data_IF_106484786515
#
_entry.id   IF_106484786515
#
_cell.length_a   1.000
_cell.length_b   1.000
_cell.length_c   1.000
_cell.angle_alpha   90.00
_cell.angle_beta   90.00
_cell.angle_gamma   90.00
#
_symmetry.space_group_name_H-M   'P 1'
#
loop_
_entity.id
_entity.type
_entity.pdbx_description
1 polymer ?
#
# COMPACT_ATOMS: atom_id res chain seq x y z
N UNK A 1 2.81 0.88 11.28
CA UNK A 1 3.56 2.28 11.50
C UNK A 1 4.76 2.21 11.87
N UNK A 2 5.78 0.57 11.66
CA UNK A 2 6.91 0.75 12.17
C UNK A 2 7.84 0.77 10.73
N UNK A 3 7.13 0.78 9.51
CA UNK A 3 7.55 0.42 8.09
C UNK A 3 7.88 2.09 7.32
N UNK A 4 7.43 2.90 7.65
CA UNK A 4 7.27 4.30 7.44
C UNK A 4 8.26 4.97 7.95
N UNK A 5 8.73 4.79 8.99
CA UNK A 5 9.44 4.99 9.72
C UNK A 5 11.07 4.61 9.52
N UNK A 6 11.48 2.90 9.14
CA UNK A 6 12.19 2.62 8.54
C UNK A 6 13.09 3.32 7.00
N UNK A 7 11.67 3.48 5.97
CA UNK A 7 12.09 3.91 5.22
C UNK A 7 12.40 5.51 5.08
N UNK A 8 11.96 6.36 6.08
CA UNK A 8 12.25 8.10 6.23
C UNK A 8 13.93 7.87 6.53
N UNK A 9 14.30 6.84 7.80
CA UNK A 9 15.59 6.67 8.02
C UNK A 9 16.16 6.48 7.14
N UNK A 10 16.30 5.47 5.61
CA UNK A 10 16.89 5.07 4.64
C UNK A 10 16.95 6.37 4.29
N UNK A 11 15.83 7.10 3.46
CA UNK A 11 15.79 8.26 2.56
C UNK A 11 16.60 8.92 3.04
N UNK A 12 16.89 9.31 4.83
CA UNK A 12 17.79 10.45 5.50
C UNK A 12 18.98 10.04 5.16
N UNK A 13 19.40 8.86 5.64
CA UNK A 13 20.78 8.33 5.20
C UNK A 13 21.44 8.42 3.54
N UNK A 14 20.81 8.20 2.94
CA UNK A 14 20.61 8.42 1.14
C UNK A 14 21.20 9.35 0.86
N UNK A 15 20.05 10.44 1.48
CA UNK A 15 20.29 11.93 1.48
C UNK A 15 21.66 12.41 1.71
N UNK A 16 21.84 12.01 3.07
CA UNK A 16 23.60 12.26 3.44
C UNK A 16 24.54 11.98 2.85
N UNK A 17 23.88 10.81 2.27
CA UNK A 17 25.65 10.15 1.19
C UNK A 17 25.66 10.88 0.07
N UNK A 18 24.48 11.46 -0.66
CA UNK A 18 24.30 12.10 -1.62
C UNK A 18 25.35 13.35 -1.27
N UNK A 19 24.39 14.64 -0.23
CA UNK A 19 25.70 15.21 0.13
C UNK A 19 27.30 15.20 -0.10
N UNK A 20 27.43 13.74 1.22
CA UNK A 20 29.17 13.93 0.96
C UNK A 20 29.64 13.46 -0.17
N UNK A 21 28.57 12.90 -1.55
CA UNK A 21 29.11 12.73 -2.73
C UNK A 21 29.60 13.87 -3.12
N UNK A 22 28.65 15.00 -3.40
CA UNK A 22 28.46 16.31 -4.12
C UNK A 22 29.92 16.88 -3.42
N UNK A 23 30.31 16.94 -2.15
CA UNK A 23 31.26 17.40 -2.17
C UNK A 23 32.56 16.67 -2.37
N UNK A 24 33.22 15.51 -2.57
CA UNK A 24 33.90 14.95 -3.08
C UNK A 24 33.58 14.53 -4.10
N UNK A 25 33.07 14.91 -5.14
CA UNK A 25 33.08 14.73 -6.53
C UNK A 25 33.93 14.99 -7.18
N UNK A 26 34.53 14.10 -8.27
CA UNK A 26 35.28 14.60 -9.06
C UNK A 26 34.86 14.07 -10.46
N UNK A 27 34.73 14.87 -11.19
CA UNK A 27 34.16 14.98 -12.70
C UNK A 27 35.25 13.78 -13.93
N UNK A 28 36.42 13.92 -13.15
CA UNK A 28 37.67 12.99 -14.03
C UNK A 28 37.68 11.44 -13.86
N UNK A 29 36.93 11.11 -12.56
CA UNK A 29 37.32 9.66 -11.75
C UNK A 29 35.93 9.35 -12.36
N UNK A 30 35.54 7.92 -12.83
CA UNK A 30 34.68 7.04 -13.12
C UNK A 30 33.51 6.71 -12.32
N UNK A 31 34.69 6.16 -11.38
CA UNK A 31 34.50 5.87 -10.25
C UNK A 31 33.15 6.83 -8.88
N UNK A 32 33.65 8.05 -9.17
CA UNK A 32 32.83 9.43 -8.80
C UNK A 32 31.76 9.57 -9.23
N UNK A 33 31.55 9.19 -10.75
CA UNK A 33 30.62 9.36 -11.83
C UNK A 33 29.58 8.34 -11.23
N UNK A 34 29.88 7.02 -11.08
CA UNK A 34 29.28 6.42 -10.79
C UNK A 34 28.03 6.26 -9.63
N UNK A 35 29.85 6.21 -8.60
CA UNK A 35 28.79 6.51 -7.28
C UNK A 35 27.49 7.70 -7.40
N UNK A 36 27.90 8.88 -7.72
CA UNK A 36 27.01 10.01 -7.33
C UNK A 36 25.67 9.22 -8.70
N UNK A 37 25.67 8.79 -9.17
CA UNK A 37 24.31 8.63 -10.52
C UNK A 37 24.03 7.07 -9.63
N UNK A 38 24.67 6.17 -8.96
CA UNK A 38 23.79 5.11 -8.22
C UNK A 38 23.24 5.67 -7.02
N UNK A 39 23.67 6.90 -6.10
CA UNK A 39 23.07 7.59 -5.20
C UNK A 39 21.66 8.25 -5.62
N UNK A 40 21.99 9.00 -6.33
CA UNK A 40 20.77 9.68 -6.86
C UNK A 40 19.82 9.08 -7.51
N UNK A 41 20.01 7.66 -8.58
CA UNK A 41 19.19 6.41 -8.21
C UNK A 41 18.21 6.10 -7.18
N UNK A 42 19.22 5.68 -6.41
CA UNK A 42 18.48 4.58 -5.14
C UNK A 42 17.95 6.09 -4.11
N UNK A 43 18.33 7.52 -4.20
CA UNK A 43 17.33 8.12 -3.17
C UNK A 43 16.03 8.90 -4.00
N UNK A 44 16.05 8.88 -5.25
CA UNK A 44 15.10 9.43 -6.26
C UNK A 44 13.66 7.83 -6.14
N UNK A 45 14.38 6.33 -6.14
CA UNK A 45 13.96 5.55 -6.22
C UNK A 45 13.08 5.33 -4.83
N UNK A 46 13.83 5.50 -3.58
CA UNK A 46 13.36 5.21 -2.72
C UNK A 46 12.66 6.63 -2.29
N UNK A 47 12.54 7.36 -2.55
CA UNK A 47 10.98 8.35 -2.25
C UNK A 47 9.81 8.26 -3.45
N UNK A 48 10.21 7.83 -4.52
CA UNK A 48 8.91 7.40 -5.16
C UNK A 48 8.30 5.95 -4.46
N UNK A 49 9.09 5.19 -3.76
CA UNK A 49 8.04 4.25 -2.62
C UNK A 49 7.29 4.49 -2.03
N UNK A 50 7.51 5.53 -1.10
CA UNK A 50 6.68 6.09 -0.18
C UNK A 50 5.18 6.21 -0.88
N UNK A 51 5.23 6.79 -2.29
CA UNK A 51 3.73 6.93 -2.84
C UNK A 51 3.55 5.61 -3.92
N UNK A 52 3.92 4.28 -3.66
CA UNK A 52 3.19 3.31 -4.24
C UNK A 52 2.34 2.81 -2.56
N UNK A 53 1.09 2.62 -2.89
CA UNK A 53 0.14 2.48 -1.70
C UNK A 53 0.45 0.51 -1.35
N UNK A 54 1.08 0.65 -0.54
CA UNK A 54 1.43 -1.12 -0.06
C UNK A 54 -0.17 -1.29 1.12
N UNK A 55 -1.05 -0.64 1.08
CA UNK A 55 -2.41 -1.39 1.85
C UNK A 55 -3.28 -0.23 1.02
N UNK A 56 -4.71 -0.49 0.98
CA UNK A 56 -5.79 0.14 0.94
C UNK A 56 -6.62 0.00 1.74
N UNK A 57 -6.98 1.21 2.27
CA UNK A 57 -8.25 0.93 3.45
C UNK A 57 -9.77 1.50 3.17
N UNK A 58 -10.81 0.53 3.49
CA UNK A 58 -12.13 1.16 3.02
C UNK A 58 -13.06 0.72 4.14
N UNK A 59 -13.97 1.82 4.63
CA UNK A 59 -14.61 1.54 5.73
C UNK A 59 -15.78 1.10 5.22
N UNK A 60 -17.14 0.20 5.32
CA UNK A 60 -18.37 -0.20 4.46
C UNK A 60 -19.55 -0.15 5.41
N UNK A 61 -20.01 0.72 5.25
CA UNK A 61 -21.57 1.21 6.19
C UNK A 61 -22.39 -0.36 5.45
N UNK A 62 -23.47 -0.86 6.58
CA UNK A 62 -24.28 -1.27 6.26
C UNK A 62 -25.59 -1.08 4.60
N UNK A 63 -25.23 -0.51 4.60
CA UNK A 63 -26.24 0.49 3.03
C UNK A 63 -25.11 0.21 2.39
N UNK A 64 -23.79 0.31 2.02
CA UNK A 64 -23.11 -0.10 0.70
C UNK A 64 -23.05 -1.29 0.47
N UNK A 65 -23.74 -2.31 1.02
CA UNK A 65 -23.85 -3.87 0.56
C UNK A 65 -24.81 -3.39 -0.46
N UNK A 66 -24.60 -4.71 -1.82
CA UNK A 66 -25.54 -4.91 -3.04
C UNK A 66 -25.81 -6.15 -2.75
N UNK A 67 -27.44 -5.96 -3.00
CA UNK A 67 -28.11 -7.48 -3.57
C UNK A 67 -27.39 -7.78 -4.69
N UNK A 68 -26.70 -9.06 -4.84
CA UNK A 68 -26.60 -9.89 -6.19
C UNK A 68 -27.15 -11.56 -6.24
N UNK A 69 -27.94 -11.77 -6.87
CA UNK A 69 -28.14 -13.46 -6.95
C UNK A 69 -27.98 -13.85 -5.29
N UNK A 70 -28.88 -13.32 -4.90
CA UNK A 70 -29.30 -13.82 -3.13
C UNK A 70 -27.69 -13.27 -1.70
N UNK A 71 -26.54 -13.06 -2.46
CA UNK A 71 -25.30 -12.96 -1.72
C UNK A 71 -25.41 -11.04 -1.40
N UNK A 72 -25.13 -10.66 -0.29
CA UNK A 72 -24.38 -9.36 0.06
C UNK A 72 -23.40 -9.16 -0.57
N UNK A 73 -23.12 -8.40 -1.61
CA UNK A 73 -21.73 -8.04 -2.14
C UNK A 73 -21.14 -6.54 -1.99
N UNK A 74 -19.94 -6.65 -1.81
CA UNK A 74 -18.61 -5.36 -1.98
C UNK A 74 -17.93 -5.20 -2.94
N UNK A 75 -18.05 -4.26 -3.90
CA UNK A 75 -16.72 -4.44 -4.68
C UNK A 75 -15.63 -2.88 -4.56
N UNK A 76 -14.69 -3.41 -4.83
CA UNK A 76 -13.39 -2.48 -4.31
C UNK A 76 -12.75 -2.85 -5.76
N UNK A 77 -13.02 -1.82 -6.41
CA UNK A 77 -12.34 -1.64 -7.87
C UNK A 77 -10.65 -1.38 -8.17
N UNK A 78 -9.67 -1.96 -9.14
CA UNK A 78 -8.54 -1.46 -8.98
C UNK A 78 -8.03 -0.39 -9.41
N UNK A 79 -8.75 0.35 -10.01
CA UNK A 79 -8.61 1.80 -9.88
C UNK A 79 -8.74 2.72 -8.72
N UNK A 80 -9.50 2.28 -8.07
CA UNK A 80 -9.46 2.51 -6.41
C UNK A 80 -8.30 1.78 -5.43
N UNK A 81 -7.82 0.92 -5.68
CA UNK A 81 -7.20 0.48 -4.47
C UNK A 81 -5.19 0.28 -5.24
N UNK A 82 -5.63 0.02 -6.57
CA UNK A 82 -4.41 0.09 -7.17
C UNK A 82 -3.29 -0.78 -6.88
N UNK A 83 -3.70 -1.91 -6.58
CA UNK A 83 -2.90 -3.22 -6.42
C UNK A 83 -2.99 -4.55 -7.16
N UNK A 84 -2.08 -4.32 -7.73
CA UNK A 84 -1.94 -5.75 -9.08
C UNK A 84 -2.45 -7.22 -8.62
N UNK A 85 -2.44 -7.46 -7.33
CA UNK A 85 -2.09 -8.80 -6.93
C UNK A 85 -3.04 -8.93 -5.44
N UNK A 86 -4.16 -8.33 -5.22
CA UNK A 86 -4.72 -7.88 -4.07
C UNK A 86 -4.99 -9.24 -3.44
N UNK A 87 -4.59 -8.45 -1.77
CA UNK A 87 -5.37 -9.68 -1.13
C UNK A 87 -6.24 -9.11 -0.11
N UNK A 88 -7.08 -9.73 0.64
CA UNK A 88 -8.19 -8.71 1.70
C UNK A 88 -8.20 -9.59 2.54
N UNK A 89 -8.49 -8.39 3.47
CA UNK A 89 -9.09 -8.68 4.82
C UNK A 89 -10.37 -7.91 5.14
N UNK A 90 -11.36 -8.52 6.02
CA UNK A 90 -12.41 -8.15 6.78
C UNK A 90 -12.45 -8.02 7.83
N UNK A 91 -12.79 -6.80 8.39
CA UNK A 91 -12.59 -6.57 9.86
C UNK A 91 -14.16 -6.22 10.50
N UNK A 92 -15.04 -7.05 11.04
CA UNK A 92 -16.46 -6.76 11.13
C UNK A 92 -16.32 -5.25 12.68
N UNK A 93 -17.17 -4.77 12.60
CA UNK A 93 -17.26 -3.74 13.81
C UNK A 93 -18.07 -4.05 14.71
N UNK A 94 -17.58 -4.43 15.93
CA UNK A 94 -18.33 -4.90 17.06
C UNK A 94 -18.15 -3.62 18.23
N UNK A 95 -18.82 -3.60 19.26
CA UNK A 95 -18.99 -3.05 20.36
C UNK A 95 -17.45 -2.77 21.37
N UNK A 96 -16.63 -3.10 21.09
CA UNK A 96 -15.06 -3.46 21.83
C UNK A 96 -14.12 -2.91 20.40
N UNK A 97 -14.51 -2.85 18.96
CA UNK A 97 -13.86 -1.89 18.18
C UNK A 97 -13.90 -3.12 16.68
N UNK A 98 -12.99 -3.17 16.57
CA UNK A 98 -12.74 -3.83 14.60
C UNK A 98 -12.20 -5.27 15.17
N UNK A 99 -13.03 -6.14 14.97
CA UNK A 99 -12.41 -8.09 14.90
C UNK A 99 -11.82 -8.24 13.52
N UNK A 100 -11.17 -9.17 13.16
CA UNK A 100 -11.09 -9.96 12.02
C UNK A 100 -11.73 -11.34 11.82
N UNK A 101 -12.90 -11.06 10.48
CA UNK A 101 -13.46 -11.96 10.37
C UNK A 101 -13.23 -12.80 8.76
N UNK A 102 -13.16 -14.08 9.04
CA UNK A 102 -13.37 -14.74 7.57
C UNK A 102 -14.56 -14.47 6.94
N UNK A 103 -14.67 -13.82 5.66
CA UNK A 103 -15.51 -13.84 4.93
C UNK A 103 -14.74 -14.03 3.15
N UNK A 104 -15.87 -14.37 2.28
CA UNK A 104 -15.50 -14.79 1.20
C UNK A 104 -14.93 -13.47 0.14
N UNK A 105 -13.75 -13.91 -0.08
CA UNK A 105 -13.42 -12.85 -1.23
C UNK A 105 -13.29 -13.82 -2.52
N UNK A 106 -13.48 -12.87 -3.60
CA UNK A 106 -13.26 -13.18 -5.06
C UNK A 106 -12.35 -12.25 -5.79
N UNK A 107 -11.45 -12.42 -6.72
CA UNK A 107 -10.62 -11.54 -7.28
C UNK A 107 -10.87 -11.46 -8.68
N UNK A 108 -11.58 -10.85 -9.39
CA UNK A 108 -11.54 -10.81 -10.41
C UNK A 108 -10.98 -9.71 -11.48
N UNK A 109 -10.26 -9.97 -12.12
CA UNK A 109 -9.28 -8.38 -13.19
C UNK A 109 -8.78 -7.61 -12.19
N UNK A 110 -8.15 -7.98 -10.92
CA UNK A 110 -7.66 -6.98 -10.03
C UNK A 110 -8.43 -6.36 -8.81
N UNK A 111 -9.47 -6.87 -9.26
CA UNK A 111 -10.86 -5.81 -8.46
C UNK A 111 -11.14 -7.11 -6.83
N UNK A 112 -11.18 -6.40 -5.63
CA UNK A 112 -11.95 -6.94 -4.56
C UNK A 112 -13.37 -6.95 -4.42
N UNK A 113 -13.58 -8.30 -4.46
CA UNK A 113 -15.31 -8.69 -4.45
C UNK A 113 -15.73 -9.59 -3.20
N UNK A 114 -15.76 -8.61 -2.42
CA UNK A 114 -16.24 -9.65 -0.72
C UNK A 114 -17.48 -9.73 -0.73
N UNK A 115 -18.09 -11.00 0.17
CA UNK A 115 -19.02 -11.35 0.11
C UNK A 115 -19.80 -11.58 1.56
N UNK A 116 -20.80 -11.32 1.56
CA UNK A 116 -21.26 -11.55 3.35
C UNK A 116 -22.63 -11.88 3.32
N UNK A 117 -22.79 -12.84 4.78
CA UNK A 117 -24.29 -13.77 4.48
C UNK A 117 -25.38 -12.59 4.89
N UNK A 118 -24.70 -11.71 5.60
CA UNK A 118 -26.07 -10.26 6.30
C UNK A 118 -24.87 -9.02 6.05
N UNK A 119 -26.03 -7.87 6.66
CA UNK A 119 -25.25 -6.80 6.14
C UNK A 119 -25.11 -6.45 7.63
N UNK A 120 -23.37 -5.68 7.32
CA UNK A 120 -22.71 -5.48 8.64
C UNK A 120 -21.76 -4.29 8.28
N UNK A 121 -21.59 -3.13 9.17
CA UNK A 121 -20.73 -2.26 9.25
C UNK A 121 -18.94 -3.22 9.45
N UNK A 122 -18.63 -2.34 8.67
CA UNK A 122 -16.98 -3.68 9.07
C UNK A 122 -15.84 -2.52 8.30
N UNK A 123 -14.16 -2.69 7.73
CA UNK A 123 -13.51 -2.55 7.02
C UNK A 123 -12.74 -3.74 6.18
N UNK A 124 -12.47 -3.19 5.38
CA UNK A 124 -11.84 -3.83 4.42
C UNK A 124 -10.27 -3.02 4.01
N UNK A 125 -9.42 -3.81 4.44
CA UNK A 125 -8.08 -3.76 4.22
C UNK A 125 -7.53 -4.75 3.07
N UNK A 126 -7.20 -3.90 2.05
CA UNK A 126 -6.31 -4.43 0.79
C UNK A 126 -4.61 -4.39 0.63
N UNK A 127 -4.09 -5.58 0.43
CA UNK A 127 -2.78 -5.50 0.31
C UNK A 127 -1.89 -6.25 -1.33
#
# INVERSE_FOLDING_TARGET
>A
MKRKRILYCSIGLLFCGLITTLFTYNSHSIASNVSLISIFLGTAGSILSLFIPTQFEKIIHENDWKNVSGDLTYIIQYREHGIKTPKATFFLKTDSGYTAVEIYFSFEKNDVIAKVGRRCTGKIIVH
#
